data_IF_891454891945
#
_entry.id   IF_891454891945
#
_cell.length_a   1.000
_cell.length_b   1.000
_cell.length_c   1.000
_cell.angle_alpha   90.00
_cell.angle_beta   90.00
_cell.angle_gamma   90.00
#
_symmetry.space_group_name_H-M   'P 1'
#
loop_
_entity.id
_entity.type
_entity.pdbx_description
1 polymer ?
#
# COMPACT_ATOMS: atom_id res chain seq x y z
N UNK A 1 -19.21 -9.79 5.92
CA UNK A 1 -18.39 -8.55 5.90
C UNK A 1 -17.53 -9.22 6.78
N UNK A 2 -16.66 -9.95 6.09
CA UNK A 2 -15.18 -10.33 7.32
C UNK A 2 -14.67 -9.48 8.31
N UNK A 3 -14.33 -10.15 9.58
CA UNK A 3 -13.51 -8.76 10.35
C UNK A 3 -11.99 -8.41 9.80
N UNK A 4 -12.06 -7.25 10.01
CA UNK A 4 -10.60 -6.81 9.46
C UNK A 4 -9.94 -6.11 10.80
N UNK A 5 -8.49 -6.23 10.89
CA UNK A 5 -8.01 -5.97 12.40
C UNK A 5 -6.36 -5.64 11.79
N UNK A 6 -6.01 -5.26 12.75
CA UNK A 6 -4.53 -4.84 12.56
C UNK A 6 -3.52 -5.60 13.45
N UNK A 7 -2.65 -6.51 13.03
CA UNK A 7 -1.30 -6.98 13.66
C UNK A 7 -0.47 -6.17 13.45
N UNK A 8 0.24 -5.23 14.96
CA UNK A 8 1.65 -4.75 14.61
C UNK A 8 2.74 -5.68 15.59
N UNK A 9 3.70 -5.72 14.49
CA UNK A 9 5.21 -6.65 15.19
C UNK A 9 6.12 -5.63 15.18
N UNK A 10 6.78 -5.84 16.42
CA UNK A 10 8.66 -4.99 15.70
C UNK A 10 9.42 -5.70 15.05
N UNK A 11 9.93 -4.81 14.07
CA UNK A 11 10.58 -5.70 13.73
C UNK A 11 12.07 -4.90 13.50
N UNK A 12 13.02 -5.73 13.90
CA UNK A 12 15.09 -5.66 13.91
C UNK A 12 15.12 -5.53 12.19
N UNK A 13 16.54 -4.74 11.92
CA UNK A 13 16.71 -4.96 10.83
C UNK A 13 18.58 -4.49 11.06
N UNK A 14 19.29 -5.37 10.19
CA UNK A 14 20.85 -4.83 10.38
C UNK A 14 21.08 -3.70 10.13
N UNK A 15 22.03 -3.05 10.17
CA UNK A 15 22.20 -1.64 10.20
C UNK A 15 22.19 -0.92 8.55
N UNK A 16 22.93 -1.63 8.01
CA UNK A 16 22.61 -1.20 6.58
C UNK A 16 21.17 -1.71 5.51
N UNK A 17 20.33 -2.40 6.13
CA UNK A 17 18.47 -2.47 6.26
C UNK A 17 17.94 -1.23 6.34
N UNK A 18 18.19 -0.72 7.72
CA UNK A 18 18.26 0.56 8.37
C UNK A 18 17.98 1.59 7.24
N UNK A 19 19.23 1.91 7.36
CA UNK A 19 19.52 3.04 6.04
C UNK A 19 18.78 3.01 4.63
N UNK A 20 19.07 1.91 4.37
CA UNK A 20 18.10 1.55 2.83
C UNK A 20 16.76 1.95 3.21
N UNK A 21 16.21 1.27 4.23
CA UNK A 21 15.07 1.95 4.32
C UNK A 21 14.34 2.99 4.68
N UNK A 22 15.52 3.56 5.43
CA UNK A 22 15.51 5.31 5.91
C UNK A 22 15.59 6.33 4.27
N UNK A 23 16.37 5.67 3.25
CA UNK A 23 16.75 6.05 2.13
C UNK A 23 15.23 5.97 1.53
N UNK A 24 14.67 5.06 1.46
CA UNK A 24 13.24 4.91 0.83
C UNK A 24 12.24 5.99 1.38
N UNK A 25 12.15 5.67 2.43
CA UNK A 25 11.63 7.26 3.29
C UNK A 25 11.70 8.12 2.98
N UNK A 26 12.85 8.69 2.68
CA UNK A 26 13.41 10.19 2.35
C UNK A 26 12.48 10.19 0.55
N UNK A 27 13.07 9.48 -0.13
CA UNK A 27 12.36 9.42 -1.03
C UNK A 27 10.82 9.91 -1.54
N UNK A 28 10.07 9.00 -0.40
CA UNK A 28 8.89 9.24 -0.31
C UNK A 28 8.22 10.03 0.25
N UNK A 29 8.88 10.91 1.18
CA UNK A 29 8.63 12.41 1.51
C UNK A 29 9.35 13.84 0.57
N UNK A 30 10.38 13.36 -0.25
CA UNK A 30 10.54 14.30 -1.17
C UNK A 30 9.31 14.32 -2.44
N UNK A 31 9.20 12.83 -2.88
CA UNK A 31 8.06 12.87 -3.32
C UNK A 31 6.80 13.81 -3.31
N UNK A 32 6.12 13.63 -2.11
CA UNK A 32 4.78 14.16 -1.18
C UNK A 32 5.16 15.38 -1.29
N UNK A 33 6.32 16.26 -1.13
CA UNK A 33 6.47 17.63 -1.16
C UNK A 33 6.35 18.08 -2.46
N UNK A 34 7.21 17.43 -3.70
CA UNK A 34 6.90 17.62 -4.92
C UNK A 34 5.87 17.73 -5.50
N UNK A 35 4.72 16.77 -5.17
CA UNK A 35 3.58 16.59 -5.09
C UNK A 35 2.82 17.56 -5.00
N UNK A 36 2.90 18.60 -3.52
CA UNK A 36 2.15 19.48 -2.59
C UNK A 36 2.61 20.81 -3.55
N UNK A 37 3.81 20.85 -4.02
CA UNK A 37 4.39 21.99 -4.79
C UNK A 37 3.94 22.16 -6.43
N UNK A 38 3.33 20.98 -6.94
CA UNK A 38 3.27 21.22 -8.10
C UNK A 38 1.13 21.06 -7.94
N UNK A 39 0.56 20.76 -7.18
CA UNK A 39 -0.58 20.91 -6.83
C UNK A 39 -1.09 22.87 -6.59
N UNK A 40 0.03 23.12 -5.42
CA UNK A 40 -0.22 24.57 -5.21
C UNK A 40 -0.14 25.11 -6.40
N UNK A 41 0.98 25.23 -7.23
CA UNK A 41 1.29 25.64 -8.49
C UNK A 41 0.52 25.45 -9.85
N UNK A 42 -0.08 24.48 -9.63
CA UNK A 42 -1.49 23.92 -10.89
C UNK A 42 -2.72 24.91 -10.20
N UNK A 43 -2.90 25.28 -8.81
CA UNK A 43 -4.07 25.96 -8.79
C UNK A 43 -3.82 27.54 -8.50
N UNK A 44 -2.57 28.05 -8.10
CA UNK A 44 -2.16 29.43 -8.08
C UNK A 44 -2.01 30.24 -8.96
N UNK A 45 -1.20 29.06 -10.57
CA UNK A 45 -0.47 29.91 -11.38
C UNK A 45 -1.01 29.07 -12.81
N UNK A 46 -1.14 28.21 -12.57
CA UNK A 46 -2.25 27.17 -13.79
C UNK A 46 -3.84 27.17 -14.30
N UNK A 47 -3.73 27.90 -13.52
CA UNK A 47 -5.55 28.62 -13.07
C UNK A 47 -6.16 26.91 -13.22
N UNK A 48 -5.57 25.55 -12.29
CA UNK A 48 -5.77 24.25 -12.12
C UNK A 48 -6.16 23.82 -13.67
N UNK A 49 -5.38 23.71 -14.58
CA UNK A 49 -5.83 23.14 -15.95
C UNK A 49 -5.19 21.90 -15.97
N UNK A 50 -4.01 21.48 -15.27
CA UNK A 50 -3.96 19.96 -14.85
C UNK A 50 -4.57 19.16 -14.43
N UNK A 51 -5.63 19.89 -13.49
CA UNK A 51 -6.45 19.28 -12.18
C UNK A 51 -5.86 18.37 -11.57
N UNK A 52 -4.65 18.32 -11.03
CA UNK A 52 -3.70 17.30 -10.25
C UNK A 52 -4.26 16.22 -9.25
N UNK A 53 -5.57 17.21 -8.78
CA UNK A 53 -6.16 16.30 -7.47
C UNK A 53 -7.38 15.39 -8.38
N UNK A 54 -7.80 15.46 -9.35
CA UNK A 54 -9.09 14.44 -10.13
C UNK A 54 -8.51 13.48 -10.38
N UNK A 55 -8.82 12.35 -10.03
CA UNK A 55 -8.81 10.75 -10.44
C UNK A 55 -7.17 10.61 -9.70
N UNK A 56 -6.60 10.15 -11.03
CA UNK A 56 -5.34 9.70 -11.40
C UNK A 56 -4.08 10.33 -11.48
N UNK A 57 -4.58 11.75 -11.42
CA UNK A 57 -3.91 12.98 -12.66
C UNK A 57 -2.90 12.96 -11.97
N UNK A 58 -2.68 13.15 -10.22
CA UNK A 58 -1.20 13.01 -9.40
C UNK A 58 -0.45 12.10 -9.66
N UNK A 59 -1.10 10.89 -9.84
CA UNK A 59 -0.55 9.45 -9.48
C UNK A 59 0.25 9.90 -10.95
N UNK A 60 -0.43 10.11 -12.24
CA UNK A 60 -0.04 9.66 -13.41
C UNK A 60 1.50 10.55 -13.42
N UNK A 61 1.04 12.38 -12.90
CA UNK A 61 2.35 13.15 -13.01
C UNK A 61 3.65 12.59 -12.08
N UNK A 62 3.24 11.96 -11.07
CA UNK A 62 4.36 11.66 -9.96
C UNK A 62 4.86 10.13 -10.89
N UNK A 63 4.32 9.62 -11.66
CA UNK A 63 5.15 8.49 -12.48
C UNK A 63 6.28 9.15 -14.14
N UNK A 64 5.65 10.68 -13.97
CA UNK A 64 6.57 11.33 -15.17
C UNK A 64 7.49 12.09 -14.34
N UNK A 65 7.93 11.89 -13.25
CA UNK A 65 8.87 12.65 -12.84
C UNK A 65 10.31 11.69 -12.88
N UNK A 66 9.52 9.82 -12.52
CA UNK A 66 10.66 9.36 -12.83
C UNK A 66 11.50 8.92 -14.06
N UNK A 67 11.73 9.80 -15.20
CA UNK A 67 12.25 10.39 -16.11
C UNK A 67 12.86 11.61 -15.69
N UNK A 68 12.61 12.29 -15.20
CA UNK A 68 13.73 13.73 -14.59
C UNK A 68 15.08 13.37 -13.05
N UNK A 69 13.95 12.26 -12.29
CA UNK A 69 14.39 11.67 -10.82
C UNK A 69 14.33 10.53 -11.04
N UNK A 70 15.77 9.62 -11.55
CA UNK A 70 15.67 8.21 -11.23
C UNK A 70 15.71 7.60 -10.39
N UNK A 71 16.36 8.02 -9.10
CA UNK A 71 16.26 7.57 -8.20
C UNK A 71 15.04 6.97 -7.43
N UNK A 72 14.02 7.69 -8.15
CA UNK A 72 12.71 7.30 -7.79
C UNK A 72 12.24 5.86 -8.33
N UNK A 73 13.17 5.31 -9.36
CA UNK A 73 12.62 3.87 -9.26
C UNK A 73 14.06 3.07 -8.25
N UNK A 74 13.96 3.71 -7.31
CA UNK A 74 15.09 3.01 -6.06
C UNK A 74 13.96 2.63 -5.12
N UNK A 75 12.76 2.76 -5.15
CA UNK A 75 11.32 2.59 -4.30
C UNK A 75 10.31 1.96 -5.01
N UNK A 76 10.47 0.63 -4.19
CA UNK A 76 9.08 -0.31 -4.90
C UNK A 76 7.83 0.21 -5.15
N UNK A 77 7.03 -0.16 -6.28
CA UNK A 77 6.42 0.82 -7.16
C UNK A 77 4.93 0.96 -5.59
N UNK A 78 4.58 0.10 -5.03
CA UNK A 78 3.49 0.53 -4.30
C UNK A 78 3.95 1.45 -3.16
N UNK A 79 4.75 1.19 -2.18
CA UNK A 79 5.38 2.46 -1.59
C UNK A 79 5.13 3.65 -2.09
N UNK A 80 6.00 3.74 -3.58
CA UNK A 80 5.83 4.75 -4.42
C UNK A 80 4.55 5.81 -4.59
N UNK A 81 3.54 4.88 -4.84
CA UNK A 81 2.41 5.48 -5.10
C UNK A 81 2.15 6.17 -3.83
N UNK A 82 1.90 5.87 -2.73
CA UNK A 82 1.15 6.31 -1.63
C UNK A 82 1.20 7.93 -1.34
N UNK A 83 2.62 8.81 -1.51
CA UNK A 83 2.67 10.24 -1.61
C UNK A 83 1.62 10.58 -2.49
N UNK A 84 1.00 10.17 -3.77
CA UNK A 84 -0.21 11.06 -4.46
C UNK A 84 -1.60 10.84 -3.76
N UNK A 85 -1.83 8.98 -3.04
CA UNK A 85 -2.62 8.98 -2.96
C UNK A 85 -3.07 9.72 -1.05
N UNK A 86 -1.92 9.71 -0.37
CA UNK A 86 -2.19 11.13 0.88
C UNK A 86 -2.35 12.10 0.30
N UNK A 87 -1.75 12.73 -0.50
CA UNK A 87 -2.08 14.25 -0.54
C UNK A 87 -3.30 14.38 -1.36
N UNK A 88 -3.77 13.40 -2.11
CA UNK A 88 -5.26 13.52 -2.53
C UNK A 88 -6.45 13.98 -1.15
N UNK A 89 -6.20 12.43 -0.49
CA UNK A 89 -6.84 12.15 0.67
C UNK A 89 -6.89 13.49 1.45
N UNK A 90 -5.74 14.23 2.01
CA UNK A 90 -5.70 15.11 2.51
C UNK A 90 -6.61 16.49 2.05
N UNK A 91 -6.25 16.91 0.29
CA UNK A 91 -6.83 17.66 -0.02
C UNK A 91 -8.65 17.40 0.07
N UNK A 92 -8.79 16.18 -0.16
CA UNK A 92 -10.45 15.80 0.15
C UNK A 92 -11.21 15.91 1.85
N UNK A 93 -10.20 15.54 2.62
CA UNK A 93 -10.20 16.06 4.22
C UNK A 93 -10.57 17.92 4.30
N UNK A 94 -9.35 18.20 3.73
CA UNK A 94 -9.62 19.92 3.73
C UNK A 94 -10.82 20.05 3.29
N UNK A 95 -10.95 20.07 2.03
CA UNK A 95 -12.20 20.51 1.16
C UNK A 95 -13.41 20.33 2.07
N UNK A 96 -13.53 18.93 2.73
CA UNK A 96 -14.83 18.78 3.68
C UNK A 96 -14.66 19.24 4.76
N UNK A 97 -13.65 20.22 5.39
CA UNK A 97 -13.74 20.85 6.43
C UNK A 97 -12.62 19.88 7.69
N UNK A 98 -12.64 18.31 7.50
CA UNK A 98 -12.36 17.62 8.96
C UNK A 98 -10.77 17.92 8.79
N UNK A 99 -10.19 18.30 8.01
CA UNK A 99 -8.39 18.25 8.20
C UNK A 99 -7.98 19.61 7.92
N UNK A 100 -6.92 20.16 8.36
CA UNK A 100 -6.58 21.41 8.06
C UNK A 100 -5.43 21.11 6.43
N UNK A 101 -5.15 22.13 6.03
CA UNK A 101 -4.91 22.50 4.47
C UNK A 101 -3.52 21.26 4.77
N UNK A 102 -2.60 20.36 3.90
CA UNK A 102 -1.60 20.03 3.85
C UNK A 102 -0.61 20.39 3.71
N UNK A 103 0.66 20.02 4.68
CA UNK A 103 1.76 20.75 4.53
C UNK A 103 2.90 19.69 4.29
N UNK A 104 4.05 20.50 3.96
CA UNK A 104 5.21 20.24 3.85
C UNK A 104 5.92 19.38 5.22
N UNK A 105 6.60 17.84 4.57
CA UNK A 105 6.89 17.09 5.32
C UNK A 105 8.47 16.91 5.51
N UNK A 106 8.95 17.46 6.88
CA UNK A 106 10.34 16.91 7.00
C UNK A 106 10.15 15.43 7.43
N UNK A 107 11.36 14.63 6.79
CA UNK A 107 11.38 13.02 6.73
C UNK A 107 12.26 13.15 8.34
N UNK A 108 13.03 13.79 9.08
CA UNK A 108 13.68 13.93 10.26
C UNK A 108 12.46 14.50 11.47
N UNK A 109 11.46 14.67 11.01
CA UNK A 109 10.75 14.98 12.16
C UNK A 109 9.19 13.56 11.82
N UNK A 110 9.20 12.93 10.39
CA UNK A 110 8.07 12.55 9.95
C UNK A 110 8.33 11.23 8.75
N UNK A 111 8.67 9.92 9.83
CA UNK A 111 9.43 8.62 8.92
C UNK A 111 7.97 8.65 7.70
N UNK A 112 8.33 8.44 6.86
CA UNK A 112 6.97 8.37 5.40
C UNK A 112 6.97 6.38 5.86
N UNK A 113 6.17 5.76 6.40
CA UNK A 113 5.58 4.62 6.27
C UNK A 113 5.27 4.17 5.09
N UNK A 114 6.09 3.15 4.55
CA UNK A 114 6.36 2.12 3.72
C UNK A 114 4.94 1.48 3.46
N UNK A 115 3.79 1.74 2.31
CA UNK A 115 2.94 0.75 2.21
C UNK A 115 2.78 -0.53 0.96
N UNK A 116 2.23 -1.14 1.18
CA UNK A 116 2.04 -2.24 -0.20
C UNK A 116 0.68 -2.60 0.40
N UNK A 117 -0.20 -2.49 -1.39
CA UNK A 117 -0.98 -2.51 -0.97
C UNK A 117 -1.39 -3.59 -1.44
N UNK A 118 -1.25 -4.77 -1.81
CA UNK A 118 -0.88 -6.09 -2.54
C UNK A 118 -0.47 -7.06 -1.62
N UNK A 119 -1.11 -8.40 -1.03
CA UNK A 119 -0.30 -9.26 -0.65
C UNK A 119 0.80 -10.03 -1.01
N UNK A 120 1.29 -10.40 -0.36
CA UNK A 120 2.90 -11.15 -1.26
C UNK A 120 3.20 -10.65 -2.35
N UNK A 121 3.77 -8.92 -2.70
CA UNK A 121 3.78 -8.00 -3.97
C UNK A 121 4.86 -7.20 -3.00
N UNK A 122 5.83 -7.38 -3.21
CA UNK A 122 6.67 -6.32 -2.89
C UNK A 122 7.15 -6.67 -1.19
N UNK A 123 6.87 -7.34 -0.63
CA UNK A 123 7.00 -8.18 0.74
C UNK A 123 6.82 -9.60 0.85
N UNK A 124 7.89 -10.32 1.45
CA UNK A 124 7.14 -11.41 1.71
C UNK A 124 7.86 -12.22 3.16
N UNK A 125 6.76 -13.00 4.05
CA UNK A 125 7.00 -13.56 4.96
C UNK A 125 7.91 -14.80 5.32
N UNK A 126 9.19 -14.91 5.61
CA UNK A 126 10.10 -16.05 5.25
C UNK A 126 10.30 -16.85 6.50
N UNK A 127 11.13 -17.80 6.75
CA UNK A 127 11.60 -18.44 7.54
C UNK A 127 10.34 -19.02 8.76
N UNK A 128 9.13 -19.44 8.32
CA UNK A 128 7.96 -19.75 8.86
C UNK A 128 7.29 -18.72 9.53
N UNK A 129 7.14 -17.61 9.67
CA UNK A 129 6.70 -16.29 10.01
C UNK A 129 7.84 -15.80 10.79
N UNK A 130 8.53 -15.86 10.85
CA UNK A 130 10.17 -15.29 11.75
C UNK A 130 10.58 -14.29 11.03
N UNK A 131 10.73 -14.02 9.82
CA UNK A 131 11.61 -13.02 9.21
C UNK A 131 10.62 -12.39 7.88
N UNK A 132 11.00 -11.14 8.11
CA UNK A 132 10.10 -10.42 6.85
C UNK A 132 11.58 -9.75 5.88
N UNK A 133 10.74 -9.88 4.59
CA UNK A 133 11.94 -9.70 3.30
C UNK A 133 10.88 -8.52 2.13
N UNK A 134 11.79 -7.50 2.26
CA UNK A 134 11.00 -6.58 1.79
C UNK A 134 11.90 -5.81 0.41
N UNK A 135 11.25 -6.01 -0.46
CA UNK A 135 11.73 -5.70 -2.17
C UNK A 135 11.53 -4.30 -2.47
N UNK A 136 12.77 -4.06 -2.64
CA UNK A 136 13.07 -2.47 -3.05
C UNK A 136 12.69 -2.31 -4.66
N UNK A 137 13.10 -1.17 -4.87
CA UNK A 137 13.06 -0.94 -6.16
C UNK A 137 14.65 -1.42 -6.97
N UNK A 138 14.45 -0.86 -8.03
CA UNK A 138 15.75 -0.78 -8.97
C UNK A 138 16.97 -0.04 -8.59
N UNK A 139 17.96 -0.55 -7.66
CA UNK A 139 18.98 0.11 -6.82
C UNK A 139 20.19 -0.35 -7.53
N UNK A 140 21.06 0.56 -8.56
CA UNK A 140 22.42 0.10 -9.01
C UNK A 140 23.25 -0.73 -8.24
N UNK A 141 24.05 -1.37 -8.62
CA UNK A 141 25.02 -2.25 -7.57
C UNK A 141 24.47 -3.25 -6.44
N UNK A 142 23.31 -2.87 -6.19
CA UNK A 142 22.42 -4.17 -5.37
C UNK A 142 22.38 -5.44 -5.73
N UNK A 143 23.21 -6.40 -5.14
CA UNK A 143 22.54 -8.18 -5.49
C UNK A 143 21.22 -8.42 -5.35
N UNK A 144 20.52 -8.54 -6.87
CA UNK A 144 19.33 -9.71 -6.64
C UNK A 144 19.11 -10.62 -6.60
N UNK A 145 18.63 -11.50 -5.33
CA UNK A 145 18.55 -12.42 -5.55
C UNK A 145 18.09 -13.66 -6.41
N UNK A 146 18.65 -15.03 -6.68
CA UNK A 146 17.72 -15.65 -7.73
C UNK A 146 16.96 -16.24 -7.70
N UNK A 147 15.23 -15.53 -8.72
CA UNK A 147 14.20 -15.73 -8.95
C UNK A 147 13.21 -14.45 -8.37
N UNK A 148 13.56 -13.60 -7.74
CA UNK A 148 13.52 -12.30 -7.52
C UNK A 148 13.92 -11.25 -8.89
N UNK A 149 12.52 -10.33 -8.91
CA UNK A 149 12.28 -9.39 -9.80
C UNK A 149 13.51 -7.55 -9.58
N UNK A 150 13.56 -7.85 -8.01
CA UNK A 150 13.81 -7.04 -7.42
C UNK A 150 14.97 -7.06 -6.02
N UNK A 151 15.79 -6.44 -5.91
CA UNK A 151 16.56 -6.26 -4.58
C UNK A 151 15.43 -6.23 -3.41
N UNK A 152 16.07 -6.98 -2.17
CA UNK A 152 15.29 -7.07 -0.71
C UNK A 152 16.29 -6.86 0.53
N UNK A 153 15.33 -6.28 1.28
CA UNK A 153 16.60 -6.41 2.12
C UNK A 153 15.20 -7.12 3.46
N UNK A 154 16.02 -7.89 4.00
CA UNK A 154 15.48 -9.00 5.51
C UNK A 154 15.50 -8.30 7.25
N UNK A 155 14.25 -8.71 7.64
CA UNK A 155 14.58 -8.06 9.14
C UNK A 155 13.33 -9.08 9.78
N UNK A 156 13.88 -9.48 10.91
CA UNK A 156 13.71 -10.12 11.69
C UNK A 156 12.45 -10.21 12.69
N UNK A 157 11.30 -10.87 12.96
CA UNK A 157 9.98 -9.99 13.40
C UNK A 157 10.15 -10.37 14.84
N UNK A 158 9.87 -10.34 15.91
CA UNK A 158 9.79 -9.88 17.17
C UNK A 158 8.81 -11.41 17.79
N UNK A 159 7.63 -11.53 17.09
CA UNK A 159 7.38 -12.47 17.11
C UNK A 159 6.74 -13.24 15.65
N UNK A 160 6.28 -14.67 15.67
CA UNK A 160 5.81 -14.89 14.98
C UNK A 160 4.49 -14.70 13.54
N UNK A 161 4.63 -14.21 13.05
CA UNK A 161 2.68 -14.70 12.01
C UNK A 161 2.70 -15.56 11.79
N UNK A 162 1.61 -15.84 12.47
CA UNK A 162 0.90 -16.90 11.88
C UNK A 162 -0.93 -16.57 11.94
N UNK A 163 -0.98 -17.05 11.26
CA UNK A 163 -3.08 -16.69 10.38
C UNK A 163 -3.78 -18.35 10.91
N UNK A 164 -4.53 -17.56 11.23
CA UNK A 164 -5.42 -19.26 11.62
C UNK A 164 -6.06 -19.10 10.69
N UNK A 165 -7.23 -20.04 10.82
CA UNK A 165 -8.49 -20.60 9.90
C UNK A 165 -9.16 -19.49 9.29
N UNK A 166 -9.34 -19.21 7.95
CA UNK A 166 -9.80 -18.44 7.65
C UNK A 166 -9.83 -16.98 7.50
N UNK A 167 -7.88 -16.68 7.92
CA UNK A 167 -7.58 -15.24 8.08
C UNK A 167 -6.67 -14.84 6.72
N UNK A 168 -6.36 -13.58 6.24
CA UNK A 168 -5.91 -13.52 5.09
C UNK A 168 -5.22 -12.11 5.57
N UNK A 169 -3.88 -11.98 5.24
CA UNK A 169 -3.25 -10.45 4.84
C UNK A 169 -3.55 -9.98 3.88
N UNK A 170 -4.17 -8.67 4.14
CA UNK A 170 -4.43 -7.97 2.77
C UNK A 170 -3.34 -6.69 2.09
N UNK A 171 -2.96 -6.54 3.46
CA UNK A 171 -1.77 -4.81 3.52
C UNK A 171 -0.80 -5.59 4.47
N UNK A 172 0.45 -4.23 4.14
CA UNK A 172 1.75 -4.53 4.86
C UNK A 172 2.45 -3.36 4.86
N UNK A 173 2.19 -2.55 6.19
CA UNK A 173 2.49 -1.56 5.99
C UNK A 173 3.98 -1.86 6.79
N UNK A 174 5.47 -1.03 6.74
CA UNK A 174 6.69 -0.72 7.28
C UNK A 174 6.26 0.72 7.87
N UNK A 175 6.53 0.88 9.12
CA UNK A 175 6.59 2.18 9.46
C UNK A 175 7.96 2.17 11.42
N UNK A 176 8.11 3.04 10.83
CA UNK A 176 9.37 3.91 11.87
C UNK A 176 8.76 4.82 13.04
N UNK A 177 8.55 4.30 14.59
CA UNK A 177 8.06 4.88 15.51
C UNK A 177 9.12 5.60 16.25
N UNK A 178 8.63 6.26 17.80
CA UNK A 178 9.24 6.23 18.76
C UNK A 178 9.67 5.66 19.27
N UNK A 179 11.28 5.85 19.63
CA UNK A 179 13.00 5.04 19.82
C UNK A 179 13.39 4.39 18.47
N UNK A 180 12.69 5.39 17.39
CA UNK A 180 13.92 4.67 16.17
C UNK A 180 13.37 3.30 15.82
N UNK A 181 12.66 2.41 16.38
CA UNK A 181 11.93 1.25 16.04
C UNK A 181 11.00 1.53 14.62
N UNK A 182 11.02 0.20 14.08
CA UNK A 182 10.23 -0.61 13.44
C UNK A 182 9.54 -1.37 13.66
N UNK A 183 8.23 -1.13 12.87
CA UNK A 183 7.18 -1.96 13.18
C UNK A 183 6.88 -2.35 11.53
N UNK A 184 6.35 -3.92 11.70
CA UNK A 184 5.46 -4.45 10.43
C UNK A 184 4.48 -3.95 10.93
N UNK A 185 2.98 -3.48 10.10
CA UNK A 185 1.89 -3.93 10.46
C UNK A 185 0.94 -4.44 9.39
N UNK A 186 0.84 -5.70 9.61
CA UNK A 186 -0.31 -6.67 8.98
C UNK A 186 -1.68 -6.05 9.36
N UNK A 187 -2.47 -5.82 8.20
CA UNK A 187 -4.01 -5.56 7.88
C UNK A 187 -4.40 -7.30 7.32
N UNK A 188 -4.90 -7.48 8.45
CA UNK A 188 -5.71 -8.80 8.45
C UNK A 188 -6.88 -9.40 8.18
N UNK A 189 -7.63 -9.58 7.47
CA UNK A 189 -8.89 -10.00 7.23
C UNK A 189 -9.66 -11.83 7.51
N UNK A 190 -10.81 -11.82 8.28
CA UNK A 190 -10.68 -13.03 8.82
C UNK A 190 -12.46 -13.20 7.88
N UNK A 191 -11.82 -14.13 7.00
CA UNK A 191 -13.21 -14.59 5.99
C UNK A 191 -13.77 -15.90 6.45
N UNK A 192 -15.26 -16.13 5.83
CA UNK A 192 -15.48 -17.13 5.86
C UNK A 192 -15.43 -18.25 4.72
N UNK A 193 -15.94 -19.55 5.04
CA UNK A 193 -15.19 -20.38 3.93
C UNK A 193 -15.90 -20.37 2.25
N UNK A 194 -16.96 -20.09 2.52
CA UNK A 194 -17.84 -18.95 1.28
C UNK A 194 -16.88 -18.24 0.81
N UNK A 195 -16.91 -17.17 2.01
CA UNK A 195 -15.82 -15.66 1.44
C UNK A 195 -14.35 -16.26 0.45
N UNK A 196 -14.06 -17.30 0.91
CA UNK A 196 -12.74 -17.62 0.69
C UNK A 196 -12.41 -18.23 -0.55
N UNK A 197 -13.69 -19.33 -0.85
CA UNK A 197 -13.95 -19.56 -2.18
C UNK A 197 -14.44 -18.75 -3.31
N UNK A 198 -14.90 -17.64 -2.66
CA UNK A 198 -15.90 -16.49 -3.97
C UNK A 198 -14.29 -15.66 -3.84
N UNK A 199 -13.23 -15.77 -3.14
CA UNK A 199 -12.31 -14.87 -3.84
C UNK A 199 -11.31 -15.77 -4.76
N UNK A 200 -11.10 -16.60 -4.62
CA UNK A 200 -10.39 -17.68 -5.23
C UNK A 200 -11.09 -17.80 -6.62
N UNK A 201 -12.47 -17.91 -6.74
CA UNK A 201 -13.13 -17.90 -8.17
C UNK A 201 -12.95 -16.34 -8.45
N UNK A 202 -13.03 -15.32 -8.15
CA UNK A 202 -13.04 -13.57 -8.44
C UNK A 202 -11.58 -13.86 -8.64
N UNK A 203 -10.24 -14.33 -8.39
CA UNK A 203 -9.02 -14.32 -8.62
C UNK A 203 -9.12 -15.17 -10.26
N UNK A 204 -9.65 -16.25 -10.43
CA UNK A 204 -9.02 -17.00 -12.05
C UNK A 204 -10.16 -16.26 -12.61
N UNK A 205 -11.24 -15.58 -12.23
CA UNK A 205 -12.35 -14.78 -12.90
C UNK A 205 -11.44 -13.90 -14.04
N UNK A 206 -10.61 -12.89 -12.99
CA UNK A 206 -9.66 -11.96 -13.27
C UNK A 206 -8.66 -12.17 -14.19
N UNK A 207 -7.98 -13.25 -13.90
CA UNK A 207 -6.89 -13.89 -15.14
C UNK A 207 -7.67 -14.20 -16.41
N UNK A 208 -9.01 -14.91 -16.50
CA UNK A 208 -9.66 -15.18 -17.52
C UNK A 208 -10.10 -13.77 -18.63
N UNK A 209 -10.66 -12.86 -17.79
CA UNK A 209 -11.45 -11.58 -18.20
C UNK A 209 -10.20 -10.70 -18.66
N UNK A 210 -8.43 -11.15 -18.05
CA UNK A 210 -7.63 -9.76 -18.93
C UNK A 210 -6.99 -10.67 -20.20
N UNK A 211 -7.09 -12.45 -20.16
CA UNK A 211 -6.71 -12.99 -21.15
C UNK A 211 -7.87 -12.53 -22.40
N UNK A 212 -9.18 -12.62 -22.07
CA UNK A 212 -10.02 -12.81 -22.90
C UNK A 212 -10.01 -11.42 -23.20
N UNK A 213 -9.65 -9.99 -22.84
CA UNK A 213 -9.75 -8.43 -23.18
C UNK A 213 -8.16 -8.82 -24.26
N UNK A 214 -7.10 -9.26 -23.85
CA UNK A 214 -6.04 -9.32 -24.75
C UNK A 214 -6.26 -10.22 -25.89
N UNK A 215 -7.17 -11.05 -25.96
CA UNK A 215 -7.23 -11.73 -27.06
C UNK A 215 -8.92 -11.59 -28.56
N UNK A 216 -9.06 -10.39 -27.49
CA UNK A 216 -10.41 -9.67 -28.19
C UNK A 216 -11.03 -10.58 -28.34
N UNK A 217 -11.53 -11.69 -27.40
CA UNK A 217 -13.04 -12.49 -26.89
C UNK A 217 -14.35 -12.05 -26.26
N UNK A 218 -15.13 -12.41 -26.42
CA UNK A 218 -16.12 -12.59 -25.34
C UNK A 218 -15.48 -12.73 -23.83
N UNK A 219 -16.03 -11.50 -22.92
CA UNK A 219 -15.63 -11.58 -21.47
C UNK A 219 -16.40 -12.39 -20.79
N UNK A 220 -16.04 -12.93 -19.85
CA UNK A 220 -16.81 -14.00 -18.82
C UNK A 220 -17.45 -13.04 -18.11
N UNK A 221 -18.65 -13.99 -17.54
CA UNK A 221 -19.68 -13.34 -16.54
C UNK A 221 -18.81 -13.18 -15.23
N UNK A 222 -19.45 -12.20 -14.73
CA UNK A 222 -18.51 -11.60 -13.33
C UNK A 222 -19.81 -12.71 -12.08
N UNK A 223 -18.79 -13.18 -11.52
CA UNK A 223 -18.90 -14.20 -10.29
C UNK A 223 -19.82 -13.34 -9.37
N UNK A 224 -20.66 -13.33 -8.69
CA UNK A 224 -21.52 -12.73 -7.46
C UNK A 224 -21.79 -13.85 -6.30
N UNK A 225 -21.10 -12.97 -4.93
CA UNK A 225 -21.76 -13.58 -4.21
C UNK A 225 -23.01 -13.63 -3.66
N UNK A 226 -23.40 -14.71 -3.18
CA UNK A 226 -24.62 -14.84 -2.50
C UNK A 226 -24.92 -13.80 -1.23
N UNK A 227 -26.12 -13.09 -1.10
CA UNK A 227 -26.26 -12.19 -0.25
C UNK A 227 -26.82 -12.75 0.68
N UNK A 228 -26.46 -12.75 1.91
CA UNK A 228 -26.59 -13.47 3.41
C UNK A 228 -27.70 -12.37 3.84
N UNK A 229 -29.18 -12.64 3.59
CA UNK A 229 -29.95 -12.02 4.67
C UNK A 229 -29.58 -12.01 5.72
N UNK A 230 -29.32 -10.75 6.30
CA UNK A 230 -29.52 -10.38 7.48
C UNK A 230 -30.89 -10.11 8.00
N UNK A 231 -31.30 -11.22 9.41
CA UNK A 231 -32.47 -11.46 9.81
C UNK A 231 -32.37 -10.26 10.78
N UNK A 232 -32.84 -9.34 10.73
CA UNK A 232 -32.64 -8.22 11.95
C UNK A 232 -33.73 -8.65 12.94
N UNK A 233 -33.91 -8.92 14.09
CA UNK A 233 -34.74 -9.87 15.00
C UNK A 233 -36.03 -8.46 15.22
N UNK A 234 -37.00 -8.30 14.62
CA UNK A 234 -38.40 -7.60 15.01
C UNK A 234 -38.19 -6.84 16.52
N UNK A 235 -37.61 -7.64 17.84
CA UNK A 235 -37.46 -7.47 18.73
C UNK A 235 -36.63 -6.19 19.28
N UNK A 236 -35.67 -5.84 18.33
CA UNK A 236 -34.29 -4.99 18.55
C UNK A 236 -34.93 -3.80 19.59
N UNK A 237 -35.29 -3.48 20.57
CA UNK A 237 -35.19 -2.15 20.95
C UNK A 237 -33.81 -1.28 21.03
N UNK A 238 -33.47 -0.29 19.97
CA UNK A 238 -32.81 0.49 19.51
C UNK A 238 -32.56 1.69 21.11
N UNK A 239 -31.55 1.39 21.65
CA UNK A 239 -31.19 2.51 22.99
C UNK A 239 -31.36 3.46 22.12
N UNK A 240 -32.28 4.53 22.55
CA UNK A 240 -32.19 6.10 22.46
C UNK A 240 -31.07 6.75 22.78
#
# INVERSE_FOLDING_TARGET
>A
MGLTYSRKIKVNFVKEAELILDGQSKICNWLYNQLLDACQKDYKENNNALKLLKNRNLRNYGVSLKAKHPFLNTVFSSPLKEPSTRLVNAYKGFFEGRTGYPQFRSWKKKWFSLVFDEPNKGWEILNEGKTISISLGTIPGMKIEKGKGNPSVSGTLKEKVELKKGEIIKTFTLCKQQGNQFYAIFTIERCSDQELEFKKVMSDYRKAFNLAKKEGKEKPIKPKLPEKKVNTPMNSKWIA
#
